data_IF_321248513322
#
_entry.id   IF_321248513322
#
_cell.length_a   1.000
_cell.length_b   1.000
_cell.length_c   1.000
_cell.angle_alpha   90.00
_cell.angle_beta   90.00
_cell.angle_gamma   90.00
#
_symmetry.space_group_name_H-M   'P 1'
#
loop_
_entity.id
_entity.type
_entity.pdbx_description
1 polymer ?
#
# COMPACT_ATOMS: atom_id res chain seq x y z
N UNK A 1 -14.45 -26.22 -1.19
CA UNK A 1 -13.47 -25.35 -0.49
C UNK A 1 -12.51 -25.19 -1.67
N UNK A 2 -12.80 -23.05 -1.55
CA UNK A 2 -11.71 -22.44 -2.75
C UNK A 2 -9.80 -23.07 -2.01
N UNK A 3 -8.97 -23.52 -2.33
CA UNK A 3 -7.91 -24.03 -2.39
C UNK A 3 -7.33 -22.16 -3.00
N UNK A 4 -6.76 -21.84 -1.55
CA UNK A 4 -6.10 -20.88 -1.08
C UNK A 4 -4.63 -21.08 -2.22
N UNK A 5 -4.98 -19.91 -3.07
CA UNK A 5 -4.02 -19.22 -4.32
C UNK A 5 -2.82 -19.47 -2.94
N UNK A 6 -1.87 -20.19 -2.88
CA UNK A 6 -0.57 -19.79 -1.76
C UNK A 6 0.48 -19.40 -3.02
N UNK A 7 0.50 -17.77 -2.43
CA UNK A 7 1.16 -16.71 -3.70
C UNK A 7 2.95 -17.02 -3.01
N UNK A 8 4.22 -17.48 -4.02
CA UNK A 8 5.41 -17.74 -3.88
C UNK A 8 5.85 -16.03 -3.54
N UNK A 9 7.12 -16.44 -2.41
CA UNK A 9 7.59 -15.46 -2.22
C UNK A 9 8.14 -14.13 -3.15
N UNK A 10 8.72 -14.34 -4.43
CA UNK A 10 8.64 -13.45 -5.49
C UNK A 10 7.35 -12.94 -5.55
N UNK A 11 6.48 -13.25 -5.89
CA UNK A 11 5.18 -12.41 -6.12
C UNK A 11 4.92 -11.54 -5.02
N UNK A 12 4.92 -11.92 -3.94
CA UNK A 12 4.65 -11.03 -2.36
C UNK A 12 5.54 -9.88 -2.71
N UNK A 13 7.01 -10.15 -2.86
CA UNK A 13 7.79 -9.23 -3.36
C UNK A 13 7.43 -8.27 -3.97
N UNK A 14 6.80 -8.41 -5.07
CA UNK A 14 6.16 -7.53 -6.13
C UNK A 14 4.95 -7.39 -6.01
N UNK A 15 4.16 -7.79 -5.26
CA UNK A 15 2.98 -7.18 -4.43
C UNK A 15 3.41 -5.91 -3.69
N UNK A 16 3.94 -6.52 -2.70
CA UNK A 16 4.59 -5.28 -1.72
C UNK A 16 5.09 -4.09 -2.52
N UNK A 17 6.03 -4.22 -3.76
CA UNK A 17 6.98 -3.19 -4.78
C UNK A 17 4.93 -2.24 -4.95
N UNK A 18 4.03 -3.13 -6.10
CA UNK A 18 3.13 -2.51 -6.17
C UNK A 18 2.31 -1.66 -5.06
N UNK A 19 2.22 -1.95 -4.42
CA UNK A 19 1.88 -1.47 -2.99
C UNK A 19 1.88 -0.01 -2.52
N UNK A 20 3.49 -0.52 -2.29
CA UNK A 20 4.39 1.15 -2.18
C UNK A 20 4.30 1.87 -3.22
N UNK A 21 4.44 1.38 -4.75
CA UNK A 21 4.45 2.34 -5.97
C UNK A 21 2.63 3.00 -5.89
N UNK A 22 1.76 2.46 -5.21
CA UNK A 22 0.64 2.98 -5.54
C UNK A 22 0.56 4.21 -4.33
N UNK A 23 1.20 3.86 -2.98
CA UNK A 23 1.44 5.15 -2.09
C UNK A 23 2.19 6.22 -2.72
N UNK A 24 2.96 5.96 -3.62
CA UNK A 24 3.91 7.02 -3.92
C UNK A 24 3.04 7.57 -4.78
N UNK A 25 2.52 7.74 -6.06
CA UNK A 25 1.76 7.61 -6.43
C UNK A 25 0.78 8.60 -5.70
N UNK A 26 -0.17 8.08 -4.71
CA UNK A 26 -0.77 9.31 -3.82
C UNK A 26 -0.57 10.56 -3.61
N UNK A 27 0.96 9.81 -3.20
CA UNK A 27 1.52 11.69 -2.41
C UNK A 27 2.14 12.25 -3.48
N UNK A 28 2.17 11.86 -4.99
CA UNK A 28 2.34 12.86 -5.84
C UNK A 28 1.43 13.87 -6.47
N UNK A 29 0.27 12.62 -5.91
CA UNK A 29 -1.01 13.29 -6.19
C UNK A 29 -1.48 14.69 -5.42
N UNK A 30 -0.99 14.81 -4.16
CA UNK A 30 -0.91 15.61 -2.98
C UNK A 30 -0.18 16.33 -3.01
N UNK A 31 1.09 16.01 -3.76
CA UNK A 31 1.87 17.56 -3.89
C UNK A 31 1.29 18.30 -5.13
N UNK A 32 0.78 17.80 -6.09
CA UNK A 32 0.13 18.26 -7.27
C UNK A 32 -1.15 19.42 -7.16
N UNK A 33 -1.88 18.46 -5.91
CA UNK A 33 -3.11 19.26 -5.74
C UNK A 33 -2.93 19.99 -4.35
N UNK A 34 -1.77 19.98 -3.62
CA UNK A 34 -1.30 21.03 -2.14
C UNK A 34 -0.39 22.13 -2.54
N UNK A 35 0.25 21.57 -4.14
CA UNK A 35 1.59 23.04 -4.57
C UNK A 35 1.31 23.86 -5.06
N UNK A 36 -0.34 23.95 -5.36
CA UNK A 36 -0.87 25.13 -6.09
C UNK A 36 -2.07 25.25 -5.82
N UNK A 37 -2.28 26.72 -5.71
CA UNK A 37 -3.79 27.53 -5.16
C UNK A 37 -4.78 27.35 -5.74
N UNK A 38 -4.10 26.19 -6.77
CA UNK A 38 -5.20 25.88 -8.13
C UNK A 38 -6.60 25.08 -7.49
N UNK A 39 -6.18 24.18 -6.42
CA UNK A 39 -7.71 23.06 -6.53
C UNK A 39 -7.55 23.54 -4.78
N UNK A 40 -8.69 24.02 -4.05
CA UNK A 40 -9.00 23.98 -2.89
C UNK A 40 -9.08 22.76 -2.21
N UNK A 41 -8.49 22.90 -0.85
CA UNK A 41 -7.47 21.40 -0.11
C UNK A 41 -9.25 21.27 0.33
N UNK A 42 -10.30 21.36 0.62
CA UNK A 42 -11.82 21.51 1.02
C UNK A 42 -12.31 20.68 -0.25
N UNK A 43 -11.92 20.38 -1.25
CA UNK A 43 -12.59 19.59 -2.39
C UNK A 43 -12.20 18.37 -2.59
N UNK A 44 -10.23 18.06 -2.17
CA UNK A 44 -9.50 16.91 -2.39
C UNK A 44 -8.80 16.38 -1.68
N UNK A 45 -8.90 16.98 0.27
CA UNK A 45 -8.39 16.20 1.20
C UNK A 45 -9.25 15.61 1.53
N UNK A 46 -10.52 15.38 1.93
CA UNK A 46 -11.55 14.31 2.13
C UNK A 46 -10.91 13.06 1.27
N UNK A 47 -10.91 13.16 0.21
CA UNK A 47 -10.79 11.76 -1.09
C UNK A 47 -9.40 11.54 -0.92
N UNK A 48 -8.26 12.12 -0.56
CA UNK A 48 -6.53 11.80 -0.49
C UNK A 48 -7.13 10.94 1.13
N UNK A 49 -7.40 11.25 2.37
CA UNK A 49 -7.49 10.54 2.96
C UNK A 49 -7.97 9.42 3.31
N UNK A 50 -9.14 9.13 2.52
CA UNK A 50 -9.98 8.22 2.55
C UNK A 50 -8.79 7.22 1.55
N UNK A 51 -8.52 7.37 -0.01
CA UNK A 51 -7.25 6.68 -0.36
C UNK A 51 -6.26 5.97 0.73
N UNK A 52 -5.25 6.55 1.39
CA UNK A 52 -4.41 6.71 1.70
C UNK A 52 -4.55 5.69 2.95
N UNK A 53 -5.83 5.91 3.31
CA UNK A 53 -6.38 4.91 4.77
C UNK A 53 -6.88 3.61 4.09
N UNK A 54 -7.46 3.71 2.42
CA UNK A 54 -7.53 2.50 1.84
C UNK A 54 -6.96 1.35 1.29
N UNK A 55 -5.26 2.52 1.06
CA UNK A 55 -3.83 1.87 1.62
C UNK A 55 -3.68 1.10 2.12
N UNK A 56 -3.43 1.46 3.33
CA UNK A 56 -3.01 1.25 4.33
C UNK A 56 -3.51 0.46 5.06
N UNK A 57 -4.65 0.07 5.04
CA UNK A 57 -5.76 -1.55 5.54
C UNK A 57 -5.19 -2.39 4.26
N UNK A 58 -5.26 -1.88 2.80
CA UNK A 58 -4.58 -2.89 1.70
C UNK A 58 -3.33 -3.51 2.13
N UNK A 59 -2.18 -2.73 2.52
CA UNK A 59 -1.15 -2.98 3.21
C UNK A 59 -1.31 -3.88 4.42
N UNK A 60 -2.33 -3.74 5.28
CA UNK A 60 -2.09 -4.36 6.68
C UNK A 60 -3.17 -5.92 6.31
N UNK A 61 -3.84 -6.08 5.20
CA UNK A 61 -4.26 -7.29 4.59
C UNK A 61 -3.38 -8.45 3.88
N UNK A 62 -2.80 -7.76 3.02
CA UNK A 62 -1.62 -8.10 2.57
C UNK A 62 -0.80 -8.70 3.45
N UNK A 63 -0.37 -8.07 4.42
CA UNK A 63 0.61 -8.28 5.37
C UNK A 63 0.48 -9.75 6.39
N UNK A 64 -1.35 -9.51 6.52
CA UNK A 64 -1.95 -10.43 7.52
C UNK A 64 -1.47 -11.79 6.72
N UNK A 65 -2.39 -11.74 5.54
CA UNK A 65 -2.12 -13.01 4.62
C UNK A 65 -0.82 -13.91 4.16
N UNK A 66 0.21 -12.89 3.79
CA UNK A 66 1.45 -13.33 3.96
C UNK A 66 2.24 -13.94 4.92
N UNK A 67 1.57 -13.37 6.47
CA UNK A 67 1.97 -14.39 7.69
C UNK A 67 1.18 -15.78 7.74
N UNK A 68 0.17 -15.76 7.84
CA UNK A 68 -0.65 -17.14 7.40
C UNK A 68 0.06 -17.81 6.19
N UNK A 69 0.28 -17.49 5.05
CA UNK A 69 1.00 -18.32 3.86
C UNK A 69 2.37 -19.03 4.28
N UNK A 70 2.97 -17.87 4.91
CA UNK A 70 4.67 -17.83 4.82
C UNK A 70 4.71 -17.13 6.25
N UNK A 71 4.45 -17.74 7.64
CA UNK A 71 5.28 -17.58 8.89
C UNK A 71 7.00 -17.11 8.83
N UNK A 72 7.04 -18.81 8.43
CA UNK A 72 8.89 -18.56 8.78
C UNK A 72 9.52 -17.35 7.66
N UNK A 73 9.03 -16.94 6.92
CA UNK A 73 9.35 -15.77 5.48
C UNK A 73 9.04 -14.82 5.83
N UNK A 74 8.47 -14.30 7.18
CA UNK A 74 7.30 -12.87 6.70
C UNK A 74 8.53 -11.36 7.45
N UNK A 75 8.76 -10.74 6.36
CA UNK A 75 9.69 -9.87 6.68
C UNK A 75 8.80 -8.74 6.54
N UNK A 76 8.47 -7.79 7.18
CA UNK A 76 7.77 -6.46 7.53
C UNK A 76 8.19 -5.15 6.19
N UNK A 77 9.31 -5.60 5.79
CA UNK A 77 9.91 -4.76 4.92
C UNK A 77 9.50 -4.97 3.24
N UNK A 78 8.98 -5.83 3.30
CA UNK A 78 7.88 -6.27 1.90
C UNK A 78 6.96 -5.33 1.50
N UNK A 79 5.91 -4.76 2.64
CA UNK A 79 4.86 -3.79 2.21
C UNK A 79 5.64 -2.24 2.66
N UNK A 80 6.28 -1.98 4.15
CA UNK A 80 6.69 -0.92 4.48
C UNK A 80 8.24 -0.42 3.62
N UNK A 81 8.76 -1.02 2.99
CA UNK A 81 10.42 -0.85 2.62
C UNK A 81 11.18 -0.43 3.27
N UNK A 82 12.51 -1.03 3.75
CA UNK A 82 13.11 -1.30 4.97
C UNK A 82 14.13 0.35 4.55
N UNK A 83 13.96 1.35 4.81
CA UNK A 83 14.52 1.95 5.14
C UNK A 83 14.31 2.37 6.57
N UNK A 84 15.20 2.41 7.69
CA UNK A 84 15.78 3.04 9.11
C UNK A 84 16.84 4.11 8.79
#
# INVERSE_FOLDING_TARGET
MAQKQTTDMDDWEEIGEQAQKAREELFKLHELLGGGDAVPKTVWRDAFEKADGGLSALKSDLEDRMVEEHPDEFDTDVFYGGDY
#
